data_IF_734741432743
#
_entry.id   IF_734741432743
#
_cell.length_a   1.000
_cell.length_b   1.000
_cell.length_c   1.000
_cell.angle_alpha   90.00
_cell.angle_beta   90.00
_cell.angle_gamma   90.00
#
_symmetry.space_group_name_H-M   'P 1'
#
loop_
_entity.id
_entity.type
_entity.pdbx_description
1 polymer ?
#
# COMPACT_ATOMS: atom_id res chain seq x y z
N UNK A 1 22.27 -6.58 -30.24
CA UNK A 1 21.01 -5.63 -29.57
C UNK A 1 21.91 -5.84 -28.67
N UNK A 2 22.43 -4.83 -27.66
CA UNK A 2 22.85 -4.95 -26.62
C UNK A 2 21.47 -4.33 -25.81
N UNK A 3 20.68 -5.21 -24.89
CA UNK A 3 19.83 -4.43 -23.78
C UNK A 3 20.68 -3.83 -22.82
N UNK A 4 20.47 -2.34 -22.41
CA UNK A 4 20.82 -1.71 -21.38
C UNK A 4 19.86 -2.34 -20.08
N UNK A 5 20.20 -3.17 -19.40
CA UNK A 5 19.23 -3.76 -18.28
C UNK A 5 19.69 -2.23 -17.36
N UNK A 6 18.17 -1.34 -17.12
CA UNK A 6 18.30 -0.54 -16.15
C UNK A 6 17.96 -0.99 -15.09
N UNK A 7 19.52 -1.58 -14.15
CA UNK A 7 19.47 -1.55 -12.96
C UNK A 7 19.69 -1.14 -11.98
N UNK A 8 19.11 0.45 -12.49
CA UNK A 8 19.26 1.44 -11.15
C UNK A 8 18.05 1.47 -10.76
N UNK A 9 16.81 0.87 -10.64
CA UNK A 9 15.58 1.41 -10.40
C UNK A 9 15.86 0.71 -8.77
N UNK A 10 15.88 1.62 -7.90
CA UNK A 10 16.27 1.35 -6.73
C UNK A 10 14.82 1.01 -6.03
N UNK A 11 14.49 -0.20 -5.93
CA UNK A 11 13.56 -1.17 -5.41
C UNK A 11 13.26 -0.91 -4.13
N UNK A 12 12.61 0.19 -3.28
CA UNK A 12 12.32 0.28 -1.45
C UNK A 12 11.40 -0.92 -1.12
N UNK A 13 11.85 -1.67 -1.20
CA UNK A 13 10.82 -2.85 -0.10
C UNK A 13 10.07 -2.18 0.80
N UNK A 14 8.99 -2.55 0.93
CA UNK A 14 7.96 -2.19 1.92
C UNK A 14 8.10 -2.81 3.37
N UNK A 15 8.43 -1.94 4.09
CA UNK A 15 8.34 -2.77 5.78
C UNK A 15 7.44 -3.27 6.27
N UNK A 16 7.96 -4.21 6.80
CA UNK A 16 6.29 -5.32 7.65
C UNK A 16 5.63 -4.87 7.96
N UNK A 17 6.00 -3.53 8.61
CA UNK A 17 4.78 -2.27 9.18
C UNK A 17 4.10 -1.84 8.11
N UNK A 18 4.11 -1.30 7.10
CA UNK A 18 3.63 -0.75 5.67
C UNK A 18 2.53 -1.98 5.00
N UNK A 19 3.21 -3.48 4.87
CA UNK A 19 2.71 -4.84 4.60
C UNK A 19 1.49 -4.98 5.54
N UNK A 20 1.44 -5.10 7.03
CA UNK A 20 0.60 -5.31 7.79
C UNK A 20 -0.20 -4.03 7.67
N UNK A 21 -0.21 -2.62 7.87
CA UNK A 21 -1.26 -1.86 7.25
C UNK A 21 -2.19 -2.18 5.80
N UNK A 22 -1.17 -2.22 5.11
CA UNK A 22 -2.29 -2.54 3.68
C UNK A 22 -2.41 -4.18 3.56
N UNK A 23 -2.31 -4.96 4.32
CA UNK A 23 -3.38 -6.32 4.43
C UNK A 23 -4.80 -5.86 5.53
N UNK A 24 -4.42 -5.63 6.57
CA UNK A 24 -5.10 -4.98 7.63
C UNK A 24 -6.61 -3.80 6.72
N UNK A 25 -5.98 -2.97 5.94
CA UNK A 25 -6.88 -2.24 5.09
C UNK A 25 -7.54 -2.78 3.97
N UNK A 26 -6.92 -4.01 3.43
CA UNK A 26 -7.30 -4.24 2.33
C UNK A 26 -8.65 -5.58 2.98
N UNK A 27 -8.16 -6.17 4.19
CA UNK A 27 -9.05 -6.61 5.09
C UNK A 27 -10.54 -5.83 5.32
N UNK A 28 -10.74 -5.27 5.91
CA UNK A 28 -11.55 -3.82 6.43
C UNK A 28 -12.39 -3.79 5.09
N UNK A 29 -11.45 -2.97 4.22
CA UNK A 29 -12.09 -2.44 2.62
C UNK A 29 -12.95 -3.62 2.28
N UNK A 30 -12.53 -4.71 1.82
CA UNK A 30 -12.69 -5.85 0.75
C UNK A 30 -13.02 -6.80 1.21
N UNK A 31 -12.95 -7.27 2.59
CA UNK A 31 -13.53 -8.50 3.09
C UNK A 31 -14.98 -8.27 3.70
N UNK A 32 -14.33 -6.79 5.13
CA UNK A 32 -15.54 -6.88 5.67
C UNK A 32 -16.77 -5.55 4.91
N UNK A 33 -16.28 -5.01 3.97
CA UNK A 33 -17.24 -4.14 2.68
C UNK A 33 -17.14 -3.04 3.68
N UNK A 34 -15.90 -2.40 4.60
CA UNK A 34 -16.17 -1.27 4.87
C UNK A 34 -16.09 -0.26 3.71
N UNK A 35 -17.13 1.09 4.25
CA UNK A 35 -16.31 2.15 3.34
C UNK A 35 -15.31 2.74 3.99
N UNK A 36 -14.16 3.66 3.05
CA UNK A 36 -13.01 4.74 3.41
C UNK A 36 -13.53 5.20 4.38
N UNK A 37 -14.15 6.18 4.70
CA UNK A 37 -14.47 6.97 5.87
C UNK A 37 -14.81 5.80 7.38
N UNK A 38 -15.26 4.73 7.09
CA UNK A 38 -15.46 3.84 8.26
C UNK A 38 -13.85 3.14 8.63
N UNK A 39 -12.84 2.64 7.76
CA UNK A 39 -11.96 2.03 7.97
C UNK A 39 -11.13 3.06 8.52
N UNK A 40 -10.97 4.49 7.88
CA UNK A 40 -9.89 5.69 8.72
C UNK A 40 -10.51 6.21 10.03
N UNK A 41 -11.76 5.77 10.21
CA UNK A 41 -12.28 6.41 11.75
C UNK A 41 -11.89 5.36 12.78
N UNK A 42 -12.07 3.70 12.03
CA UNK A 42 -11.58 2.83 13.20
C UNK A 42 -10.18 2.78 13.17
N UNK A 43 -9.39 3.21 12.08
CA UNK A 43 -7.87 2.98 12.23
C UNK A 43 -7.30 4.83 13.00
N UNK A 44 -8.27 5.72 13.38
CA UNK A 44 -7.32 6.59 14.27
C UNK A 44 -7.71 6.33 15.46
N UNK A 45 -9.29 5.69 15.55
CA UNK A 45 -9.54 5.19 16.82
C UNK A 45 -8.63 4.39 17.96
N UNK A 46 -8.35 3.39 16.59
CA UNK A 46 -7.49 2.16 17.39
C UNK A 46 -5.74 2.82 17.32
N UNK A 47 -5.53 3.78 17.11
CA UNK A 47 -4.55 4.89 17.57
C UNK A 47 -3.81 4.25 16.57
N UNK A 48 -3.51 3.53 15.67
CA UNK A 48 -3.13 3.17 14.55
C UNK A 48 -2.51 3.94 13.42
N UNK A 49 -1.14 4.57 13.85
CA UNK A 49 -1.04 5.39 12.24
C UNK A 49 -0.26 5.53 11.32
N UNK A 50 -0.63 6.19 10.39
CA UNK A 50 0.35 6.47 9.03
C UNK A 50 1.50 5.80 9.33
N UNK A 51 2.44 4.52 8.28
CA UNK A 51 3.96 5.27 8.06
C UNK A 51 4.79 6.48 9.04
N UNK A 52 3.99 7.25 8.51
CA UNK A 52 5.12 9.09 9.13
C UNK A 52 4.13 9.29 10.78
N UNK A 53 3.74 8.45 11.24
CA UNK A 53 2.82 8.97 12.11
C UNK A 53 1.85 10.07 11.99
N UNK A 54 1.22 10.07 10.98
CA UNK A 54 -0.04 11.20 10.65
C UNK A 54 -1.16 9.97 10.99
N UNK A 55 -2.34 10.92 11.53
CA UNK A 55 -3.70 10.27 11.23
C UNK A 55 -4.32 10.03 10.26
N UNK A 56 -5.25 8.95 9.75
CA UNK A 56 -5.56 8.80 8.68
C UNK A 56 -6.55 9.57 8.42
N UNK A 57 -6.55 10.24 6.89
CA UNK A 57 -7.85 10.42 6.03
C UNK A 57 -8.03 9.77 4.98
N UNK A 58 -9.24 10.00 4.44
CA UNK A 58 -10.41 9.14 3.54
C UNK A 58 -8.83 9.21 2.47
N UNK A 59 -8.42 9.94 1.61
CA UNK A 59 -7.20 9.92 0.39
C UNK A 59 -6.36 9.16 0.71
N UNK A 60 -5.81 9.09 2.48
CA UNK A 60 -4.70 8.19 2.76
C UNK A 60 -4.88 6.80 2.79
N UNK A 61 -6.09 6.49 3.20
CA UNK A 61 -6.57 5.08 2.60
C UNK A 61 -6.93 4.49 1.31
N UNK A 62 -6.98 5.70 0.37
CA UNK A 62 -7.21 5.22 -1.35
C UNK A 62 -6.17 5.18 -1.64
N UNK A 63 -5.01 5.95 -1.17
CA UNK A 63 -3.49 6.16 -1.51
C UNK A 63 -2.56 4.66 -1.23
N UNK A 64 -2.87 3.95 0.05
CA UNK A 64 -2.09 2.80 0.66
C UNK A 64 -2.81 1.69 -0.64
N UNK A 65 -4.26 1.74 -1.15
CA UNK A 65 -4.52 0.30 -1.46
C UNK A 65 -3.72 0.84 -3.19
N UNK A 66 -4.02 1.97 -3.95
CA UNK A 66 -3.53 2.46 -4.82
C UNK A 66 -2.11 2.04 -5.24
N UNK A 67 -1.22 2.05 -4.38
CA UNK A 67 0.50 2.13 -3.95
C UNK A 67 0.72 0.89 -3.89
N UNK A 68 -0.18 -0.15 -3.75
CA UNK A 68 0.05 -1.90 -3.32
C UNK A 68 0.09 -2.40 -5.08
N UNK A 69 -1.02 -1.89 -5.81
CA UNK A 69 -1.50 -2.16 -6.90
C UNK A 69 -0.61 -1.38 -8.09
N UNK A 70 -0.43 -0.86 -8.04
CA UNK A 70 0.87 -0.05 -9.22
C UNK A 70 2.34 -0.73 -8.99
N UNK A 71 2.50 -1.21 -7.58
CA UNK A 71 3.91 -2.20 -7.22
C UNK A 71 3.91 -3.64 -7.60
N UNK A 72 2.74 -4.41 -7.61
CA UNK A 72 2.55 -5.39 -8.04
C UNK A 72 2.70 -5.38 -9.45
N UNK A 73 1.95 -4.74 -10.23
CA UNK A 73 2.16 -4.26 -11.91
C UNK A 73 3.66 -4.33 -12.26
N UNK A 74 4.60 -3.10 -11.25
CA UNK A 74 5.77 -2.94 -11.11
C UNK A 74 6.64 -4.63 -11.25
N UNK A 75 6.37 -5.19 -9.95
CA UNK A 75 6.75 -6.62 -10.16
C UNK A 75 6.79 -7.02 -11.01
N UNK A 76 5.28 -7.79 -11.51
CA UNK A 76 5.43 -8.46 -12.42
C UNK A 76 5.67 -7.88 -13.78
N UNK A 77 5.66 -6.68 -14.46
CA UNK A 77 6.45 -6.33 -15.30
C UNK A 77 7.83 -6.67 -15.19
N UNK A 78 8.72 -6.14 -14.07
CA UNK A 78 9.95 -6.86 -14.29
C UNK A 78 10.21 -8.14 -14.16
N UNK A 79 9.23 -9.44 -13.58
CA UNK A 79 9.35 -11.21 -13.61
C UNK A 79 9.21 -11.19 -14.59
N UNK A 80 8.51 -10.53 -15.89
CA UNK A 80 7.75 -11.03 -17.30
C UNK A 80 8.93 -10.16 -18.66
N UNK A 81 9.90 -9.61 -18.12
CA UNK A 81 11.18 -9.36 -19.04
C UNK A 81 12.11 -10.70 -18.63
#
# INVERSE_FOLDING_TARGET
>A
MEFQSNKLIYQKEYTKRQQIIYVLIQHLHVREGWGYRKVLKWLNQSEIKTHRGKNWFNSSVISVLKREHQRDLGIEQIRNQ
#
